data_IF_643893339680
#
_entry.id   IF_643893339680
#
_cell.length_a   1.000
_cell.length_b   1.000
_cell.length_c   1.000
_cell.angle_alpha   90.00
_cell.angle_beta   90.00
_cell.angle_gamma   90.00
#
_symmetry.space_group_name_H-M   'P 1'
#
loop_
_entity.id
_entity.type
_entity.pdbx_description
1 polymer ?
#
# COMPACT_ATOMS: atom_id res chain seq x y z
N UNK A 1 1.43 -10.76 -0.73
CA UNK A 1 0.87 -11.01 -2.28
C UNK A 1 -0.48 -11.08 -2.35
N UNK A 2 -1.29 -9.68 -3.00
CA UNK A 2 -2.90 -10.28 -2.79
C UNK A 2 -2.95 -10.84 -4.04
N UNK A 3 -3.40 -12.30 -3.00
CA UNK A 3 -4.35 -13.29 -4.05
C UNK A 3 -5.05 -13.09 -5.40
N UNK A 4 -5.75 -11.91 -5.22
CA UNK A 4 -7.07 -11.70 -6.07
C UNK A 4 -6.70 -11.24 -7.12
N UNK A 5 -5.55 -10.77 -7.74
CA UNK A 5 -5.02 -10.40 -9.20
C UNK A 5 -4.43 -12.05 -9.97
N UNK A 6 -4.55 -13.01 -9.52
CA UNK A 6 -3.91 -13.91 -10.43
C UNK A 6 -4.86 -15.04 -10.25
N UNK A 7 -5.85 -15.07 -9.97
CA UNK A 7 -7.67 -15.92 -9.59
C UNK A 7 -8.30 -15.84 -10.91
N UNK A 8 -7.04 -15.78 -12.45
CA UNK A 8 -7.66 -15.93 -13.62
C UNK A 8 -8.57 -17.37 -14.12
N UNK A 9 -10.19 -16.84 -14.26
CA UNK A 9 -10.82 -17.91 -14.42
C UNK A 9 -10.16 -18.50 -16.03
N UNK A 10 -9.39 -17.42 -16.57
CA UNK A 10 -8.92 -18.25 -18.11
C UNK A 10 -8.47 -19.53 -17.96
N UNK A 11 -7.29 -19.87 -16.44
CA UNK A 11 -6.31 -20.76 -16.50
C UNK A 11 -7.13 -21.83 -16.44
N UNK A 12 -8.43 -22.01 -16.10
CA UNK A 12 -9.17 -23.51 -16.08
C UNK A 12 -9.92 -23.32 -17.79
N UNK A 13 -10.12 -22.68 -18.19
CA UNK A 13 -10.64 -22.85 -20.03
C UNK A 13 -9.23 -23.44 -20.68
N UNK A 14 -8.31 -22.81 -20.42
CA UNK A 14 -6.74 -23.45 -20.62
C UNK A 14 -6.89 -24.48 -20.80
N UNK A 15 -6.56 -24.85 -19.27
CA UNK A 15 -6.34 -26.62 -18.82
C UNK A 15 -7.35 -27.35 -19.66
N UNK A 16 -8.77 -27.04 -19.30
CA UNK A 16 -9.60 -27.89 -19.97
C UNK A 16 -9.38 -27.92 -21.68
N UNK A 17 -9.03 -27.23 -22.40
CA UNK A 17 -8.81 -27.05 -23.65
C UNK A 17 -7.39 -28.02 -24.02
N UNK A 18 -6.71 -28.04 -22.93
CA UNK A 18 -5.60 -28.80 -23.27
C UNK A 18 -5.65 -30.64 -23.09
N UNK A 19 -6.59 -30.59 -22.04
CA UNK A 19 -6.73 -31.57 -21.29
C UNK A 19 -7.75 -31.85 -22.67
N UNK A 20 -8.82 -31.82 -23.03
CA UNK A 20 -9.89 -32.01 -24.54
C UNK A 20 -8.70 -32.50 -25.55
N UNK A 21 -7.49 -31.53 -26.05
CA UNK A 21 -7.23 -31.91 -27.44
C UNK A 21 -6.34 -32.90 -27.18
N UNK A 22 -5.78 -33.22 -25.69
CA UNK A 22 -4.56 -34.48 -25.23
C UNK A 22 -5.67 -35.99 -25.32
N UNK A 23 -6.93 -35.81 -25.11
CA UNK A 23 -7.95 -36.91 -25.27
C UNK A 23 -8.00 -37.23 -26.55
N UNK A 24 -8.43 -36.25 -27.37
CA UNK A 24 -8.53 -36.55 -28.61
C UNK A 24 -7.68 -37.39 -29.26
N UNK A 25 -6.39 -36.68 -29.32
CA UNK A 25 -4.97 -36.94 -30.07
C UNK A 25 -5.01 -38.83 -29.93
N UNK A 26 -5.27 -38.58 -28.37
CA UNK A 26 -4.82 -40.14 -27.39
C UNK A 26 -5.90 -41.34 -28.55
N UNK A 27 -6.96 -40.96 -28.84
CA UNK A 27 -8.20 -41.80 -29.51
C UNK A 27 -7.50 -41.85 -30.71
N UNK A 28 -7.19 -40.53 -31.84
CA UNK A 28 -6.50 -40.39 -32.73
C UNK A 28 -5.28 -41.60 -33.12
N UNK A 29 -4.34 -41.72 -32.06
CA UNK A 29 -3.20 -42.48 -31.72
C UNK A 29 -3.47 -44.24 -31.98
N UNK A 30 -4.81 -44.50 -31.43
CA UNK A 30 -5.01 -45.92 -31.69
C UNK A 30 -5.34 -46.19 -32.90
N UNK A 31 -6.09 -45.44 -34.05
CA UNK A 31 -6.46 -45.78 -35.62
C UNK A 31 -5.32 -45.68 -36.32
N UNK A 32 -3.92 -44.54 -36.41
CA UNK A 32 -3.12 -44.35 -36.79
C UNK A 32 -1.91 -43.62 -35.92
N UNK A 33 -0.71 -44.65 -35.39
CA UNK A 33 0.19 -43.81 -34.43
C UNK A 33 1.09 -43.23 -35.25
N UNK A 34 1.37 -42.57 -36.55
CA UNK A 34 2.04 -41.66 -36.93
C UNK A 34 1.14 -40.08 -36.64
N UNK A 35 0.18 -40.15 -37.16
CA UNK A 35 -0.62 -38.80 -36.54
C UNK A 35 -0.93 -38.46 -35.30
N UNK A 36 -0.61 -39.58 -34.40
CA UNK A 36 -0.74 -38.96 -33.14
C UNK A 36 0.31 -38.80 -32.75
N UNK A 37 1.69 -39.14 -33.29
CA UNK A 37 3.02 -38.45 -32.37
C UNK A 37 2.94 -36.98 -33.33
N UNK A 38 2.72 -36.68 -34.43
CA UNK A 38 2.83 -35.41 -34.90
C UNK A 38 1.82 -34.73 -33.90
N UNK A 39 0.42 -34.84 -33.51
CA UNK A 39 -0.22 -34.25 -32.61
C UNK A 39 0.18 -33.57 -30.98
N UNK A 40 1.21 -35.18 -30.62
CA UNK A 40 1.89 -34.52 -29.50
C UNK A 40 2.77 -34.01 -29.52
N UNK A 41 3.38 -33.77 -30.37
CA UNK A 41 4.59 -32.94 -31.08
C UNK A 41 3.76 -31.36 -30.99
N UNK A 42 3.07 -31.13 -31.81
CA UNK A 42 2.35 -30.12 -31.99
C UNK A 42 1.84 -29.12 -30.67
N UNK A 43 1.03 -30.64 -29.84
CA UNK A 43 1.03 -29.66 -28.40
C UNK A 43 1.69 -29.54 -27.86
N UNK A 44 3.00 -30.55 -27.45
CA UNK A 44 3.90 -29.94 -26.36
C UNK A 44 4.89 -28.49 -26.93
N UNK A 45 5.13 -28.23 -28.45
CA UNK A 45 5.30 -27.32 -28.59
C UNK A 45 4.30 -25.98 -27.78
N UNK A 46 2.96 -25.93 -28.73
CA UNK A 46 2.05 -24.62 -27.89
C UNK A 46 1.94 -25.04 -26.15
N UNK A 47 2.37 -25.88 -25.74
CA UNK A 47 2.03 -25.82 -23.91
C UNK A 47 3.61 -25.17 -23.56
N UNK A 48 4.60 -25.22 -24.45
CA UNK A 48 6.08 -25.23 -24.21
C UNK A 48 5.97 -23.32 -24.07
N UNK A 49 5.25 -22.91 -25.17
CA UNK A 49 5.23 -21.53 -25.91
C UNK A 49 4.03 -20.83 -24.76
N UNK A 50 3.24 -21.73 -24.09
CA UNK A 50 1.65 -20.80 -23.51
C UNK A 50 2.55 -20.64 -22.00
N UNK A 51 3.23 -21.46 -21.65
CA UNK A 51 3.87 -21.47 -20.67
C UNK A 51 5.29 -20.61 -20.38
N UNK A 52 5.75 -20.23 -21.21
CA UNK A 52 6.49 -19.26 -21.38
C UNK A 52 5.88 -17.59 -21.61
N UNK A 53 5.06 -17.86 -22.25
CA UNK A 53 3.97 -16.52 -22.29
C UNK A 53 3.57 -15.98 -20.98
N UNK A 54 3.04 -17.01 -20.20
CA UNK A 54 2.71 -16.94 -19.13
C UNK A 54 3.98 -16.10 -17.95
N UNK A 55 4.96 -17.07 -17.85
CA UNK A 55 6.04 -16.58 -17.01
C UNK A 55 6.78 -15.04 -17.52
N UNK A 56 6.88 -14.64 -18.58
CA UNK A 56 7.49 -13.16 -19.37
C UNK A 56 5.73 -12.12 -18.45
N UNK A 57 4.60 -12.72 -19.06
CA UNK A 57 3.79 -11.80 -18.46
C UNK A 57 3.46 -12.08 -16.90
N UNK A 58 3.95 -12.39 -16.42
CA UNK A 58 4.04 -12.35 -14.46
C UNK A 58 5.52 -11.34 -13.90
N UNK A 59 5.98 -11.57 -14.91
CA UNK A 59 7.26 -10.41 -14.82
C UNK A 59 7.25 -9.72 -15.25
N UNK A 60 6.70 -9.00 -15.95
CA UNK A 60 6.62 -8.13 -16.83
C UNK A 60 5.14 -6.82 -15.69
N UNK A 61 4.16 -7.74 -15.33
CA UNK A 61 3.49 -7.40 -14.53
C UNK A 61 3.53 -7.21 -13.14
N UNK A 62 4.64 -7.81 -12.77
CA UNK A 62 5.57 -7.68 -11.22
C UNK A 62 6.28 -6.37 -11.40
N UNK A 63 6.80 -6.29 -12.31
CA UNK A 63 8.03 -4.93 -12.57
C UNK A 63 6.75 -3.66 -12.85
N UNK A 64 5.61 -3.76 -13.18
CA UNK A 64 4.55 -2.64 -13.66
C UNK A 64 3.96 -1.91 -12.55
N UNK A 65 3.73 -3.09 -11.47
CA UNK A 65 3.24 -3.26 -10.04
C UNK A 65 3.96 -2.48 -8.93
N UNK A 66 5.48 -3.14 -9.45
CA UNK A 66 6.40 -2.43 -8.02
C UNK A 66 6.54 -1.03 -8.71
N UNK A 67 6.60 -0.73 -10.04
CA UNK A 67 6.73 0.99 -10.69
C UNK A 67 5.74 1.97 -9.88
N UNK A 68 4.35 1.33 -10.45
CA UNK A 68 3.27 1.83 -9.80
C UNK A 68 3.18 2.13 -8.20
N UNK A 69 3.63 1.00 -7.74
CA UNK A 69 3.11 1.00 -5.98
C UNK A 69 4.49 1.60 -5.34
N UNK A 70 5.33 2.45 -6.09
CA UNK A 70 7.01 3.14 -5.96
C UNK A 70 5.88 4.12 -6.18
N UNK A 71 5.35 4.78 -6.98
CA UNK A 71 4.99 5.98 -7.34
C UNK A 71 4.12 6.90 -6.81
N UNK A 72 2.88 5.75 -6.45
CA UNK A 72 1.96 6.03 -5.73
C UNK A 72 2.44 6.23 -4.17
N UNK A 73 3.03 5.15 -3.50
CA UNK A 73 3.58 5.55 -2.45
C UNK A 73 4.99 6.77 -1.79
N UNK A 74 5.45 7.00 -3.10
CA UNK A 74 6.28 8.40 -3.33
C UNK A 74 4.78 9.79 -3.07
N UNK A 75 4.12 9.32 -4.37
CA UNK A 75 2.84 10.41 -4.46
C UNK A 75 2.09 10.67 -2.85
N UNK A 76 1.90 9.20 -2.03
CA UNK A 76 1.73 9.76 -0.89
C UNK A 76 2.54 9.92 0.17
N UNK A 77 3.68 10.00 0.09
CA UNK A 77 4.55 10.41 1.19
C UNK A 77 4.87 11.48 0.96
N UNK A 78 4.93 11.98 -0.59
CA UNK A 78 5.31 13.38 -1.14
C UNK A 78 4.03 14.55 -0.71
N UNK A 79 2.19 13.97 -0.44
CA UNK A 79 1.16 14.67 -0.59
C UNK A 79 1.40 14.69 1.33
N UNK A 80 1.52 13.57 2.27
CA UNK A 80 1.74 13.75 3.41
C UNK A 80 2.43 14.63 3.63
N UNK A 81 4.11 15.00 2.85
CA UNK A 81 4.75 16.03 3.53
C UNK A 81 4.60 17.39 2.79
N UNK A 82 3.89 17.42 1.83
CA UNK A 82 3.44 18.56 1.23
C UNK A 82 1.62 19.53 1.72
N UNK A 83 1.16 18.26 2.75
CA UNK A 83 -0.11 18.85 3.43
C UNK A 83 0.37 20.10 4.78
N UNK A 84 0.40 20.94 5.21
CA UNK A 84 0.37 21.48 6.34
C UNK A 84 -0.49 20.55 7.45
N UNK A 85 -0.63 19.28 7.86
CA UNK A 85 -0.94 18.80 8.56
C UNK A 85 0.36 17.92 9.21
N UNK A 86 0.38 18.53 10.81
CA UNK A 86 1.14 17.38 11.45
C UNK A 86 0.20 16.43 12.24
N UNK A 87 1.23 14.89 12.60
CA UNK A 87 0.48 14.37 13.18
C UNK A 87 1.74 13.95 14.29
N UNK A 88 1.02 13.84 15.67
CA UNK A 88 1.87 13.41 16.44
C UNK A 88 0.86 12.05 17.64
N UNK A 89 1.62 10.86 18.04
CA UNK A 89 1.33 9.91 18.13
C UNK A 89 2.10 10.26 20.06
N UNK A 90 1.46 10.27 20.89
CA UNK A 90 1.57 9.98 22.41
C UNK A 90 1.61 8.54 23.29
N UNK A 91 2.41 7.94 24.27
CA UNK A 91 1.85 7.14 25.34
C UNK A 91 0.81 7.72 26.11
N UNK A 92 0.67 6.05 27.07
CA UNK A 92 -0.17 6.81 28.21
C UNK A 92 0.38 7.71 29.13
N UNK A 93 1.81 7.84 29.68
CA UNK A 93 2.21 9.09 30.36
C UNK A 93 2.16 10.44 29.20
N UNK A 94 1.46 10.59 28.22
CA UNK A 94 1.95 12.00 27.44
C UNK A 94 3.40 11.74 26.92
N UNK A 95 4.29 11.00 26.70
CA UNK A 95 5.45 10.64 25.94
C UNK A 95 5.25 10.83 24.48
N UNK A 96 6.10 11.57 24.04
CA UNK A 96 6.19 11.38 21.99
C UNK A 96 6.79 10.49 22.02
N UNK A 97 6.00 9.41 21.30
CA UNK A 97 6.24 8.17 20.55
C UNK A 97 6.93 8.27 18.74
N UNK A 98 6.23 9.18 17.88
CA UNK A 98 6.37 9.86 17.08
C UNK A 98 5.35 10.74 16.42
N UNK A 99 6.48 11.31 15.80
CA UNK A 99 5.46 12.80 15.16
C UNK A 99 5.69 12.65 13.47
N UNK A 100 4.95 13.50 12.71
CA UNK A 100 5.31 13.35 11.29
C UNK A 100 7.10 14.36 11.00
N UNK A 101 7.45 14.25 9.87
CA UNK A 101 8.29 15.18 9.44
C UNK A 101 7.69 16.72 9.30
N UNK A 102 6.76 17.02 8.89
CA UNK A 102 6.17 18.17 9.20
C UNK A 102 6.02 19.30 10.59
N UNK A 103 5.63 18.36 11.85
CA UNK A 103 5.71 18.76 12.96
C UNK A 103 7.22 19.04 13.79
N UNK A 104 7.93 18.28 13.26
CA UNK A 104 9.43 18.13 13.30
C UNK A 104 10.18 19.37 12.70
N UNK A 105 9.59 19.65 11.45
CA UNK A 105 10.33 20.95 11.00
C UNK A 105 9.48 22.38 11.37
N UNK A 106 8.50 22.09 12.12
CA UNK A 106 7.27 23.23 12.47
C UNK A 106 8.06 23.74 13.77
N UNK A 107 7.88 22.73 14.87
CA UNK A 107 8.07 22.83 16.33
C UNK A 107 9.52 22.96 16.63
N UNK A 108 9.84 21.55 16.48
CA UNK A 108 11.76 21.47 16.61
C UNK A 108 11.75 19.85 15.80
N UNK A 109 13.25 19.99 15.50
CA UNK A 109 13.91 18.57 15.56
C UNK A 109 13.72 17.26 16.49
N UNK A 110 13.73 17.65 17.45
CA UNK A 110 13.51 16.54 18.89
C UNK A 110 12.70 16.17 19.61
N UNK A 111 11.41 16.17 18.85
CA UNK A 111 9.73 16.57 19.09
C UNK A 111 9.74 14.73 20.20
N UNK A 112 10.52 13.74 19.50
CA UNK A 112 10.17 12.65 19.81
C UNK A 112 11.15 12.11 21.31
N UNK A 113 10.05 11.74 22.03
CA UNK A 113 10.40 11.76 23.77
C UNK A 113 10.79 12.41 24.36
N UNK A 114 9.95 13.75 23.93
CA UNK A 114 9.45 14.72 25.27
C UNK A 114 8.14 14.28 25.80
N UNK A 115 7.80 15.31 26.61
CA UNK A 115 6.44 15.42 26.90
C UNK A 115 5.40 16.25 25.97
N UNK A 116 4.28 15.85 26.34
CA UNK A 116 3.27 17.01 25.38
C UNK A 116 3.30 17.95 25.90
N UNK A 117 3.36 18.06 27.32
CA UNK A 117 3.38 19.58 28.15
C UNK A 117 4.78 20.44 27.46
N UNK A 118 5.85 19.81 27.13
CA UNK A 118 6.84 20.51 26.58
C UNK A 118 7.17 21.27 25.61
N UNK A 119 5.95 20.87 24.69
CA UNK A 119 5.49 21.24 23.58
C UNK A 119 4.87 22.80 23.59
N UNK A 120 3.92 22.40 24.40
CA UNK A 120 2.89 23.31 24.85
C UNK A 120 2.01 23.36 25.70
N UNK A 121 1.96 24.56 26.80
CA UNK A 121 1.09 23.79 28.12
C UNK A 121 0.17 24.21 27.74
N UNK A 122 -1.30 24.72 26.17
CA UNK A 122 -2.23 24.83 25.89
C UNK A 122 -2.80 23.17 25.66
N UNK A 123 -1.78 22.98 24.83
CA UNK A 123 -1.84 21.09 24.41
C UNK A 123 -2.40 20.30 25.33
N UNK A 124 -1.55 20.03 26.43
CA UNK A 124 -1.44 19.78 27.86
C UNK A 124 -3.11 19.92 28.22
N UNK A 125 -3.60 21.14 28.54
CA UNK A 125 -4.78 22.11 28.45
C UNK A 125 -5.56 21.25 28.38
N UNK A 126 -6.22 21.03 26.69
CA UNK A 126 -6.76 20.35 26.18
C UNK A 126 -6.79 18.71 25.83
N UNK A 127 -6.16 18.28 26.49
CA UNK A 127 -5.99 17.13 26.88
C UNK A 127 -6.57 16.91 27.88
N UNK A 128 -6.25 17.40 29.06
CA UNK A 128 -7.14 17.68 30.32
C UNK A 128 -8.41 17.59 30.41
N UNK A 129 -8.89 18.70 29.74
CA UNK A 129 -10.31 19.06 29.80
C UNK A 129 -11.05 17.82 28.52
N UNK A 130 -10.62 17.10 28.31
CA UNK A 130 -11.18 16.70 26.92
C UNK A 130 -11.46 16.88 25.50
N UNK A 131 -10.96 18.18 25.46
CA UNK A 131 -11.36 19.05 24.34
C UNK A 131 -11.13 19.09 22.95
N UNK A 132 -12.05 18.21 22.13
CA UNK A 132 -11.55 17.43 20.69
C UNK A 132 -11.15 18.21 19.59
N UNK A 133 -11.13 19.21 19.59
CA UNK A 133 -10.78 20.39 18.60
C UNK A 133 -10.81 22.24 19.21
N UNK A 134 -9.28 22.63 19.19
CA UNK A 134 -9.42 23.77 19.54
C UNK A 134 -8.28 24.44 18.90
N UNK A 135 -8.21 25.94 18.76
CA UNK A 135 -7.06 26.92 17.95
C UNK A 135 -5.57 26.94 19.01
N UNK A 136 -4.83 26.33 19.02
CA UNK A 136 -3.73 26.84 19.55
C UNK A 136 -2.65 27.99 18.88
N UNK A 137 -2.05 28.71 19.64
CA UNK A 137 -0.24 29.23 19.36
C UNK A 137 0.51 28.19 19.62
N UNK A 138 1.71 27.80 18.67
CA UNK A 138 2.93 27.37 19.18
C UNK A 138 4.12 28.04 18.55
N UNK A 139 4.78 28.63 19.61
CA UNK A 139 5.51 29.63 18.66
C UNK A 139 4.90 31.03 18.10
N UNK A 140 5.54 31.50 16.73
CA UNK A 140 4.42 32.11 15.79
C UNK A 140 3.36 31.78 15.08
N UNK A 141 3.27 30.58 14.90
CA UNK A 141 2.21 30.05 14.39
C UNK A 141 1.03 29.69 14.57
N UNK A 142 -0.28 29.83 13.93
CA UNK A 142 -1.20 29.58 14.94
C UNK A 142 -1.88 28.07 14.21
N UNK A 143 -2.22 27.18 14.70
CA UNK A 143 -2.46 25.72 14.75
C UNK A 143 -4.16 25.47 15.35
N UNK A 144 -4.62 24.84 14.41
CA UNK A 144 -6.08 24.24 14.61
C UNK A 144 -6.01 22.69 15.00
N UNK A 145 -5.85 22.52 16.51
CA UNK A 145 -5.81 21.14 16.99
C UNK A 145 -6.94 19.96 17.24
N UNK A 146 -6.93 18.92 16.64
CA UNK A 146 -7.52 17.64 16.76
C UNK A 146 -6.89 16.61 17.74
N UNK A 147 -7.90 16.51 18.76
CA UNK A 147 -7.22 14.96 19.45
C UNK A 147 -8.12 13.82 19.30
N UNK A 148 -7.71 13.11 19.20
CA UNK A 148 -8.51 11.64 19.19
C UNK A 148 -7.79 10.65 20.16
N UNK A 149 -8.69 11.39 21.59
CA UNK A 149 -8.02 10.45 22.62
C UNK A 149 -7.93 8.76 23.02
N UNK A 150 -9.16 8.11 22.10
CA UNK A 150 -8.95 6.92 21.62
C UNK A 150 -7.90 6.54 21.46
N UNK A 151 -7.05 6.98 20.50
CA UNK A 151 -6.04 6.58 19.20
C UNK A 151 -4.66 7.25 20.30
N UNK A 152 -4.95 8.11 21.05
CA UNK A 152 -3.28 9.06 21.43
C UNK A 152 -2.81 9.87 20.34
N UNK A 153 -3.83 10.17 19.51
CA UNK A 153 -3.30 11.14 18.10
C UNK A 153 -3.78 12.35 18.50
N UNK A 154 -2.91 13.47 17.93
CA UNK A 154 -2.99 14.68 17.72
C UNK A 154 -2.66 15.27 16.46
N UNK A 155 -3.74 15.63 15.65
CA UNK A 155 -3.58 16.47 14.44
C UNK A 155 -3.52 17.76 14.76
N UNK A 156 -2.71 18.45 13.75
CA UNK A 156 -2.09 19.74 13.86
C UNK A 156 -2.19 20.56 12.33
N UNK A 157 -3.69 20.90 12.18
CA UNK A 157 -3.40 21.97 10.90
C UNK A 157 -3.06 23.30 11.09
N UNK A 158 -2.60 23.64 10.13
CA UNK A 158 -1.59 24.86 10.16
C UNK A 158 -3.22 26.16 9.77
N UNK A 159 -3.01 26.80 10.49
CA UNK A 159 -4.11 28.31 10.02
C UNK A 159 -3.65 29.04 9.21
N UNK A 160 -3.87 29.11 7.76
CA UNK A 160 -3.85 30.64 7.13
C UNK A 160 -4.29 31.50 7.36
N UNK A 161 -4.29 32.76 8.56
CA UNK A 161 -4.94 33.72 8.57
C UNK A 161 -4.61 34.78 7.63
N UNK A 162 -5.76 34.62 6.24
CA UNK A 162 -5.76 35.83 5.45
C UNK A 162 -5.47 37.17 6.03
#
# INVERSE_FOLDING_TARGET
MPKFLLKRWHGYHVITLFVTAFLFISVLTWYQWQIGVVGFLILGAIAIYAVQARIYFERDLEEYILTLSYRVSKAGEDAVTKMPLGILLYNEERKIQWANPYISSVISSDVVGKQVEEISESLQTLLDDDVKIDTIKIGDKFFHVSIEADERLIYFFKCYRK
#
